data_IF_482724791096
#
_entry.id   IF_482724791096
#
_cell.length_a   1.000
_cell.length_b   1.000
_cell.length_c   1.000
_cell.angle_alpha   90.00
_cell.angle_beta   90.00
_cell.angle_gamma   90.00
#
_symmetry.space_group_name_H-M   'P 1'
#
loop_
_entity.id
_entity.type
_entity.pdbx_description
1 polymer ?
#
# COMPACT_ATOMS: atom_id res chain seq x y z
N UNK A 1 11.92 4.13 14.15
CA UNK A 1 11.97 5.95 13.63
C UNK A 1 10.97 6.12 13.90
N UNK A 2 11.53 7.45 14.92
CA UNK A 2 10.48 8.61 15.42
C UNK A 2 9.79 9.35 14.75
N UNK A 3 8.53 9.24 14.07
CA UNK A 3 7.65 10.40 13.68
C UNK A 3 7.67 11.92 14.25
N UNK A 4 8.46 12.34 14.54
CA UNK A 4 8.33 13.46 15.43
C UNK A 4 8.30 15.01 14.85
N UNK A 5 9.19 15.14 13.59
CA UNK A 5 9.26 15.84 12.85
C UNK A 5 8.24 16.81 12.00
N UNK A 6 7.27 16.45 11.40
CA UNK A 6 6.37 16.93 10.50
C UNK A 6 5.38 17.75 10.95
N UNK A 7 5.30 17.49 12.55
CA UNK A 7 4.00 18.32 13.35
C UNK A 7 4.70 19.72 13.63
N UNK A 8 5.88 19.72 13.70
CA UNK A 8 6.26 21.17 13.94
C UNK A 8 7.01 22.13 13.06
N UNK A 9 6.73 21.75 11.83
CA UNK A 9 6.70 23.10 10.39
C UNK A 9 5.97 23.77 10.17
N UNK A 10 4.27 23.65 11.01
CA UNK A 10 3.42 24.49 10.88
C UNK A 10 3.33 25.09 12.41
N UNK A 11 3.54 26.06 12.46
CA UNK A 11 3.39 27.11 13.36
C UNK A 11 1.72 27.56 13.82
N UNK A 12 1.07 26.76 14.68
CA UNK A 12 -0.34 26.78 14.80
C UNK A 12 -0.12 28.53 16.00
N UNK A 13 -1.17 29.29 15.87
CA UNK A 13 -1.48 30.61 16.48
C UNK A 13 -3.08 30.25 17.36
N UNK A 14 -2.88 29.79 18.51
CA UNK A 14 -4.01 29.50 19.22
C UNK A 14 -5.25 30.30 19.18
N UNK A 15 -6.16 30.03 19.04
CA UNK A 15 -7.29 30.53 20.25
C UNK A 15 -8.68 29.30 20.29
N UNK A 16 -8.86 29.18 21.24
CA UNK A 16 -9.52 28.27 22.10
C UNK A 16 -10.75 27.38 21.39
N UNK A 17 -10.11 26.33 20.85
CA UNK A 17 -11.65 25.13 20.15
C UNK A 17 -11.11 24.03 21.16
N UNK A 18 -11.95 23.12 21.49
CA UNK A 18 -11.44 21.82 22.25
C UNK A 18 -10.28 21.16 20.55
N UNK A 19 -8.72 21.39 20.95
CA UNK A 19 -8.33 20.80 20.10
C UNK A 19 -8.13 19.32 20.39
N UNK A 20 -8.32 17.91 19.53
CA UNK A 20 -8.23 16.84 19.54
C UNK A 20 -7.04 16.60 20.64
N UNK A 21 -6.65 15.80 21.27
CA UNK A 21 -5.32 15.47 21.78
C UNK A 21 -4.58 14.81 20.14
N UNK A 22 -3.37 15.32 20.69
CA UNK A 22 -2.07 14.54 19.82
C UNK A 22 -2.57 12.81 19.43
N UNK A 23 -2.59 12.27 20.54
CA UNK A 23 -3.14 10.94 20.66
C UNK A 23 -4.47 10.84 19.56
N UNK A 24 -5.51 11.40 19.65
CA UNK A 24 -6.50 11.10 19.01
C UNK A 24 -6.07 11.29 17.19
N UNK A 25 -5.24 12.45 17.02
CA UNK A 25 -4.84 12.48 15.36
C UNK A 25 -3.92 10.82 15.39
N UNK A 26 -3.11 10.58 16.49
CA UNK A 26 -2.13 9.04 16.10
C UNK A 26 -3.16 8.33 15.65
N UNK A 27 -4.07 7.96 16.11
CA UNK A 27 -5.35 6.88 16.42
C UNK A 27 -5.91 6.93 15.40
N UNK A 28 -6.60 8.03 14.93
CA UNK A 28 -6.81 8.63 13.37
C UNK A 28 -5.56 7.73 12.31
N UNK A 29 -4.96 8.44 12.22
CA UNK A 29 -3.55 8.21 11.14
C UNK A 29 -3.01 6.27 11.65
N UNK A 30 -3.14 6.06 12.88
CA UNK A 30 -3.32 4.37 12.86
C UNK A 30 -3.91 3.73 11.88
N UNK A 31 -5.41 3.92 12.25
CA UNK A 31 -6.56 3.69 11.52
C UNK A 31 -6.61 3.49 10.10
N UNK A 32 -6.05 4.76 9.28
CA UNK A 32 -5.78 5.09 8.04
C UNK A 32 -4.84 4.14 7.50
N UNK A 33 -3.52 3.66 7.85
CA UNK A 33 -2.56 3.34 7.61
C UNK A 33 -3.12 1.87 7.65
N UNK A 34 -3.83 1.83 8.60
CA UNK A 34 -4.24 -0.72 8.87
C UNK A 34 -5.05 -0.43 7.20
N UNK A 35 -6.12 0.38 6.85
CA UNK A 35 -6.86 0.57 6.29
C UNK A 35 -6.11 0.76 4.60
N UNK A 36 -5.38 1.88 3.91
CA UNK A 36 -4.53 1.85 3.40
C UNK A 36 -3.71 0.44 2.86
N UNK A 37 -3.03 -0.04 3.82
CA UNK A 37 -2.23 -1.19 3.77
C UNK A 37 -2.69 -2.41 3.90
N UNK A 38 -3.90 -2.44 4.09
CA UNK A 38 -5.14 -3.96 3.51
C UNK A 38 -5.65 -3.81 2.09
N UNK A 39 -5.29 -2.74 1.29
CA UNK A 39 -5.58 -3.10 0.11
C UNK A 39 -4.43 -2.46 -0.39
N UNK A 40 -4.54 -4.04 -1.62
CA UNK A 40 -3.79 -3.92 -2.28
C UNK A 40 -3.64 -2.81 -3.53
N UNK A 41 -2.21 -2.40 -3.57
CA UNK A 41 -1.64 -1.69 -4.78
C UNK A 41 -0.40 -1.85 -5.38
N UNK A 42 -0.25 -2.97 -6.17
CA UNK A 42 1.28 -2.68 -7.06
C UNK A 42 0.97 -1.79 -7.80
N UNK A 43 2.18 -1.17 -8.61
CA UNK A 43 2.01 -0.28 -9.30
C UNK A 43 1.25 -0.42 -10.57
N UNK A 44 0.50 0.15 -10.94
CA UNK A 44 -0.26 -0.20 -12.04
C UNK A 44 -1.55 -0.72 -11.67
N UNK A 45 -1.57 -1.24 -10.12
CA UNK A 45 -3.17 -2.01 -9.83
C UNK A 45 -3.89 -1.10 -8.62
N UNK A 46 -3.55 0.23 -8.43
CA UNK A 46 -3.61 1.36 -7.73
C UNK A 46 -5.08 1.87 -7.15
N UNK A 47 -6.27 1.64 -8.34
CA UNK A 47 -7.64 1.54 -8.32
C UNK A 47 -8.59 2.00 -7.02
N UNK A 48 -8.49 0.75 -6.44
CA UNK A 48 -8.79 0.78 -5.02
C UNK A 48 -8.37 1.66 -3.80
N UNK A 49 -6.93 2.01 -3.68
CA UNK A 49 -6.32 2.96 -3.01
C UNK A 49 -6.77 4.05 -3.57
N UNK A 50 -6.62 4.57 -4.19
CA UNK A 50 -7.03 6.00 -4.84
C UNK A 50 -8.78 6.38 -4.76
N UNK A 51 -9.48 5.42 -5.19
CA UNK A 51 -11.17 5.50 -4.59
C UNK A 51 -11.10 5.28 -2.93
N UNK A 52 -9.92 4.75 -1.90
CA UNK A 52 -10.35 4.69 -0.85
C UNK A 52 -9.79 6.10 -0.42
N UNK A 53 -8.75 7.19 -0.98
CA UNK A 53 -8.24 7.95 -0.87
C UNK A 53 -9.35 9.36 -0.94
N UNK A 54 -10.17 9.28 -2.71
CA UNK A 54 -11.50 9.71 -2.83
C UNK A 54 -12.47 10.06 -1.58
N UNK A 55 -12.66 8.52 -1.61
CA UNK A 55 -13.63 8.75 -0.58
C UNK A 55 -13.89 9.38 0.84
N UNK A 56 -12.44 8.74 1.46
CA UNK A 56 -12.27 9.68 2.60
C UNK A 56 -11.99 11.43 2.59
N UNK A 57 -11.35 12.05 1.89
CA UNK A 57 -11.32 12.97 1.64
C UNK A 57 -12.91 14.15 1.09
N UNK A 58 -13.80 13.01 0.68
CA UNK A 58 -15.37 13.49 0.58
C UNK A 58 -15.99 14.01 1.25
N UNK A 59 -16.09 12.08 2.40
CA UNK A 59 -16.27 12.03 3.47
C UNK A 59 -16.20 13.38 4.69
N UNK A 60 -14.23 13.83 4.65
CA UNK A 60 -14.02 15.01 5.06
C UNK A 60 -14.80 16.57 4.26
N UNK A 61 -16.01 16.18 3.45
CA UNK A 61 -15.82 17.64 2.89
C UNK A 61 -15.04 18.08 1.70
N UNK A 62 -13.94 17.57 1.62
CA UNK A 62 -13.04 18.22 0.61
C UNK A 62 -13.59 18.11 -0.92
N UNK A 63 -12.79 18.32 -2.25
CA UNK A 63 -13.40 18.13 -3.29
C UNK A 63 -12.08 17.70 -4.50
N UNK A 64 -11.60 16.44 -3.99
CA UNK A 64 -10.86 15.81 -4.46
C UNK A 64 -10.58 15.30 -6.00
N UNK A 65 -9.51 15.67 -6.73
CA UNK A 65 -9.39 15.74 -7.96
C UNK A 65 -8.33 14.34 -8.66
N UNK A 66 -9.33 13.58 -9.39
CA UNK A 66 -8.43 12.17 -9.80
C UNK A 66 -7.83 12.62 -11.45
N UNK A 67 -6.90 12.59 -11.39
CA UNK A 67 -5.71 12.44 -12.89
C UNK A 67 -5.89 11.29 -13.67
N UNK A 68 -5.58 11.85 -14.83
CA UNK A 68 -5.82 10.39 -16.09
C UNK A 68 -5.02 9.25 -15.60
N UNK A 69 -3.71 9.62 -14.73
CA UNK A 69 -2.35 8.94 -14.31
C UNK A 69 -3.10 7.95 -12.90
N UNK A 70 -4.25 8.61 -12.53
CA UNK A 70 -4.66 8.06 -10.95
C UNK A 70 -4.08 8.45 -9.41
N UNK A 71 -3.31 9.69 -10.04
CA UNK A 71 -2.95 10.75 -8.76
C UNK A 71 -4.10 11.55 -8.50
N UNK A 72 -4.40 11.39 -7.13
CA UNK A 72 -5.07 12.04 -6.19
C UNK A 72 -4.45 13.28 -5.60
N UNK A 73 -5.55 14.58 -6.35
CA UNK A 73 -5.13 15.71 -5.48
C UNK A 73 -6.48 16.60 -4.98
N UNK A 74 -5.93 17.23 -3.96
CA UNK A 74 -6.82 17.95 -2.98
C UNK A 74 -6.59 19.36 -2.63
N UNK A 75 -6.87 20.52 -2.29
CA UNK A 75 -6.84 21.36 -1.96
C UNK A 75 -7.26 21.73 -0.44
N UNK A 76 -6.80 21.47 0.25
CA UNK A 76 -6.69 21.73 1.88
C UNK A 76 -7.09 22.76 2.77
N UNK A 77 -6.92 24.15 2.25
CA UNK A 77 -6.77 25.33 2.28
C UNK A 77 -5.72 26.27 2.47
N UNK A 78 -6.00 27.40 3.33
CA UNK A 78 -4.62 28.39 3.99
C UNK A 78 -4.73 29.35 2.74
N UNK A 79 -3.93 30.35 2.80
CA UNK A 79 -3.57 31.58 2.10
C UNK A 79 -1.77 31.75 2.04
N UNK A 80 -1.47 32.74 1.08
CA UNK A 80 -0.52 32.99 0.46
C UNK A 80 0.63 32.04 -0.11
N UNK A 81 2.11 31.49 -0.12
CA UNK A 81 2.94 30.46 -0.55
C UNK A 81 2.14 29.51 -1.15
N UNK A 82 2.16 28.78 -1.97
CA UNK A 82 1.85 27.00 -2.23
C UNK A 82 2.32 26.57 -1.63
N UNK A 83 2.03 25.20 -1.24
CA UNK A 83 2.13 24.40 -0.48
C UNK A 83 1.83 23.06 -1.23
N UNK A 84 2.97 21.80 -1.53
CA UNK A 84 2.53 20.66 -2.01
C UNK A 84 2.90 19.93 -0.87
N UNK A 85 2.12 19.07 -0.29
CA UNK A 85 2.88 17.51 0.63
C UNK A 85 2.23 16.62 -0.38
N UNK A 86 3.41 15.58 -0.74
CA UNK A 86 3.22 14.55 -1.73
C UNK A 86 3.31 12.95 -0.98
N UNK A 87 2.71 12.08 -1.25
CA UNK A 87 2.92 10.66 -0.86
C UNK A 87 2.37 9.95 -2.07
N UNK A 88 3.07 8.58 -2.14
CA UNK A 88 2.80 7.66 -3.14
C UNK A 88 1.95 6.46 -2.62
N UNK A 89 0.75 5.67 -2.80
CA UNK A 89 0.23 4.79 -2.46
C UNK A 89 0.31 3.40 -3.13
N UNK A 90 1.16 3.72 -4.56
CA UNK A 90 1.44 2.31 -5.09
C UNK A 90 2.72 1.47 -4.27
N UNK A 91 2.41 0.38 -4.05
CA UNK A 91 3.55 -0.70 -3.69
C UNK A 91 4.71 -1.82 -4.41
N UNK A 92 5.36 -2.13 -4.37
CA UNK A 92 6.10 -3.07 -4.59
C UNK A 92 5.25 -4.64 -4.97
N UNK A 93 5.30 -4.79 -5.60
CA UNK A 93 4.43 -6.84 -5.84
C UNK A 93 4.92 -7.27 -6.98
N UNK A 94 4.09 -7.98 -8.04
CA UNK A 94 4.65 -8.95 -8.74
C UNK A 94 3.26 -8.96 -9.71
N UNK A 95 3.31 -9.62 -10.69
CA UNK A 95 2.49 -10.18 -12.02
C UNK A 95 2.55 -11.85 -11.81
N UNK A 96 1.53 -12.57 -12.57
CA UNK A 96 2.10 -13.93 -12.85
C UNK A 96 2.74 -13.91 -14.39
N UNK A 97 3.88 -14.24 -14.56
CA UNK A 97 4.65 -14.29 -16.22
C UNK A 97 4.32 -15.31 -16.33
N UNK A 98 4.16 -16.93 -15.96
CA UNK A 98 3.55 -18.04 -16.41
C UNK A 98 2.91 -18.80 -15.18
N UNK A 99 2.11 -20.14 -15.86
CA UNK A 99 1.68 -20.75 -15.16
C UNK A 99 2.62 -22.20 -15.64
N UNK A 100 2.82 -22.82 -14.41
CA UNK A 100 4.12 -24.37 -14.50
C UNK A 100 2.88 -25.42 -14.71
N UNK A 101 3.51 -26.32 -14.96
CA UNK A 101 2.75 -27.59 -15.55
C UNK A 101 2.27 -28.23 -14.65
N UNK A 102 2.76 -27.92 -13.12
CA UNK A 102 2.34 -28.51 -12.04
C UNK A 102 1.58 -27.39 -11.03
N UNK A 103 0.78 -26.34 -11.85
CA UNK A 103 0.01 -25.27 -11.38
C UNK A 103 0.42 -24.67 -10.48
N UNK A 104 1.81 -24.59 -9.84
CA UNK A 104 2.31 -23.02 -9.32
C UNK A 104 2.59 -22.28 -10.74
N UNK A 105 2.57 -20.76 -9.97
CA UNK A 105 2.93 -19.37 -10.63
C UNK A 105 4.19 -18.94 -10.78
N UNK A 106 4.62 -18.50 -11.56
CA UNK A 106 6.01 -18.30 -12.11
C UNK A 106 6.08 -16.40 -11.90
N UNK A 107 6.19 -15.75 -10.77
CA UNK A 107 6.37 -14.38 -11.02
C UNK A 107 6.97 -13.68 -11.34
N UNK A 108 6.64 -12.21 -11.58
CA UNK A 108 7.65 -11.01 -12.50
C UNK A 108 7.50 -10.24 -11.01
N UNK A 109 8.80 -8.91 -11.32
CA UNK A 109 8.56 -8.10 -10.14
C UNK A 109 7.65 -7.27 -10.98
N UNK A 110 6.77 -6.29 -9.76
CA UNK A 110 6.73 -4.83 -9.80
C UNK A 110 7.52 -3.97 -9.03
N UNK A 111 8.31 -3.20 -9.70
CA UNK A 111 9.41 -2.03 -8.84
C UNK A 111 10.51 -3.36 -8.39
N UNK A 112 11.11 -2.30 -7.29
CA UNK A 112 12.65 -2.96 -7.35
C UNK A 112 12.75 -3.67 -5.58
N UNK A 113 12.22 -4.42 -5.56
CA UNK A 113 11.79 -5.71 -4.43
C UNK A 113 13.10 -6.98 -4.16
N UNK A 114 14.11 -7.16 -3.43
CA UNK A 114 14.48 -8.41 -3.21
C UNK A 114 13.62 -9.66 -2.59
N UNK A 115 13.74 -10.50 -3.30
CA UNK A 115 12.92 -11.84 -4.14
C UNK A 115 13.67 -12.37 -1.77
N UNK A 116 14.68 -12.33 -1.14
CA UNK A 116 14.74 -12.92 -0.34
C UNK A 116 14.13 -12.01 0.73
N UNK A 117 13.32 -11.31 0.45
CA UNK A 117 12.75 -10.98 1.90
C UNK A 117 10.41 -11.23 1.41
N UNK A 118 10.79 -11.93 0.43
CA UNK A 118 9.28 -12.55 0.28
C UNK A 118 9.09 -13.90 0.55
N UNK A 119 10.40 -14.32 0.67
CA UNK A 119 10.22 -16.05 0.75
C UNK A 119 9.44 -16.32 1.83
N UNK A 120 8.86 -17.26 2.00
CA UNK A 120 7.69 -17.60 2.56
C UNK A 120 6.81 -16.53 3.22
N UNK A 121 6.27 -15.62 2.11
CA UNK A 121 5.34 -14.98 2.73
C UNK A 121 3.86 -15.03 1.81
N UNK A 122 3.32 -14.54 2.52
CA UNK A 122 1.72 -14.89 2.30
C UNK A 122 1.39 -13.53 0.96
N UNK A 123 0.39 -14.22 0.13
CA UNK A 123 0.29 -13.38 -0.88
C UNK A 123 -1.41 -13.41 -1.35
N UNK A 124 -1.79 -12.10 -2.37
CA UNK A 124 -3.06 -12.53 -3.01
C UNK A 124 -2.68 -12.42 -4.48
N UNK A 125 -3.37 -13.10 -5.49
CA UNK A 125 -3.33 -13.28 -6.52
C UNK A 125 -4.77 -12.51 -7.00
N UNK A 126 -5.09 -11.41 -7.61
CA UNK A 126 -6.28 -10.58 -8.35
C UNK A 126 -5.96 -11.23 -9.94
N UNK A 127 -7.46 -11.62 -10.11
CA UNK A 127 -7.53 -11.80 -11.79
C UNK A 127 -8.20 -10.48 -12.16
N UNK A 128 -7.84 -10.92 -13.75
CA UNK A 128 -8.70 -9.47 -14.48
C UNK A 128 -10.33 -9.63 -14.02
N UNK A 129 -10.96 -10.55 -13.85
CA UNK A 129 -12.62 -11.07 -13.70
C UNK A 129 -13.13 -10.39 -12.02
N UNK A 130 -11.60 -10.22 -11.15
CA UNK A 130 -12.39 -9.76 -10.02
C UNK A 130 -12.25 -10.63 -9.07
N UNK A 131 -11.80 -11.61 -9.09
CA UNK A 131 -11.65 -12.79 -8.08
C UNK A 131 -10.15 -12.53 -7.39
N UNK A 132 -10.60 -13.02 -6.03
CA UNK A 132 -8.90 -12.84 -5.63
C UNK A 132 -8.54 -14.47 -4.94
N UNK A 133 -7.30 -14.87 -5.03
CA UNK A 133 -7.11 -16.55 -4.41
C UNK A 133 -5.82 -15.65 -3.36
N UNK A 134 -5.81 -16.46 -2.56
CA UNK A 134 -4.43 -16.73 -1.42
C UNK A 134 -3.25 -17.39 -1.83
N UNK A 135 -2.44 -17.48 -1.27
CA UNK A 135 -0.90 -18.46 -1.88
C UNK A 135 0.21 -17.94 -0.65
N UNK A 136 1.33 -18.72 -1.11
CA UNK A 136 2.62 -18.47 -0.42
C UNK A 136 3.73 -18.09 -1.83
N UNK A 137 4.41 -17.47 -1.45
CA UNK A 137 5.53 -17.09 -2.30
C UNK A 137 6.82 -17.78 -1.55
N UNK A 138 7.23 -19.05 -2.41
CA UNK A 138 8.23 -19.98 -2.23
C UNK A 138 9.51 -19.94 -3.44
N UNK A 139 10.32 -20.08 -2.62
CA UNK A 139 11.57 -20.49 -3.48
C UNK A 139 10.92 -22.33 -4.23
N UNK A 140 11.97 -22.24 -5.22
CA UNK A 140 11.51 -23.94 -6.15
C UNK A 140 12.03 -25.08 -4.94
N UNK A 141 12.73 -24.82 -4.60
CA UNK A 141 13.85 -25.77 -3.42
C UNK A 141 13.71 -25.39 -1.88
N UNK A 142 12.24 -25.06 -1.40
CA UNK A 142 12.53 -24.32 0.26
C UNK A 142 12.90 -25.55 0.82
N UNK A 143 13.02 -26.57 0.46
CA UNK A 143 13.39 -27.91 1.29
C UNK A 143 15.11 -28.27 2.07
N UNK A 144 15.65 -27.84 3.00
CA UNK A 144 16.91 -28.06 3.28
C UNK A 144 17.31 -29.53 3.07
N UNK A 145 16.20 -30.53 3.35
CA UNK A 145 16.35 -31.73 3.51
C UNK A 145 16.02 -32.09 1.65
N UNK A 146 16.20 -32.04 0.60
CA UNK A 146 15.86 -32.32 -1.13
C UNK A 146 16.92 -31.48 -1.98
N UNK A 147 17.28 -30.30 -1.31
CA UNK A 147 18.00 -29.31 -2.30
C UNK A 147 19.75 -29.82 -1.82
N UNK A 148 20.23 -30.25 -2.71
CA UNK A 148 21.72 -30.57 -2.46
C UNK A 148 22.60 -29.50 -2.66
N UNK A 149 22.09 -28.26 -3.21
CA UNK A 149 22.95 -26.67 -2.82
C UNK A 149 21.73 -26.07 -2.62
N UNK A 150 22.18 -24.75 -2.09
CA UNK A 150 21.31 -23.64 -1.73
C UNK A 150 21.29 -23.45 -2.76
N UNK A 151 19.52 -23.26 -3.33
CA UNK A 151 19.53 -22.29 -4.75
C UNK A 151 18.98 -20.81 -4.14
N UNK A 152 19.46 -20.22 -5.05
CA UNK A 152 20.02 -18.62 -5.35
C UNK A 152 18.14 -18.21 -4.76
N UNK A 153 17.92 -17.07 -4.13
CA UNK A 153 17.02 -16.55 -3.79
C UNK A 153 16.95 -15.29 -5.01
N UNK A 154 16.16 -15.55 -6.36
CA UNK A 154 16.34 -14.51 -7.29
C UNK A 154 14.75 -15.12 -8.56
N UNK A 155 14.46 -13.89 -8.87
CA UNK A 155 13.34 -14.05 -10.03
C UNK A 155 13.23 -15.66 -10.40
N UNK A 156 14.00 -16.31 -11.18
CA UNK A 156 13.79 -17.00 -11.96
C UNK A 156 13.68 -19.00 -11.19
N UNK A 157 14.03 -18.07 -9.57
CA UNK A 157 13.72 -19.57 -8.65
C UNK A 157 12.92 -19.37 -7.82
N UNK A 158 11.81 -18.34 -7.93
CA UNK A 158 10.70 -18.16 -7.19
C UNK A 158 9.26 -18.35 -7.65
N UNK A 159 8.75 -19.27 -6.96
CA UNK A 159 7.08 -19.56 -7.40
C UNK A 159 6.27 -19.22 -6.44
N UNK A 160 4.81 -19.29 -6.82
CA UNK A 160 3.40 -19.03 -5.91
C UNK A 160 2.70 -20.49 -6.07
N UNK A 161 3.15 -20.94 -4.70
CA UNK A 161 1.27 -22.24 -4.90
C UNK A 161 0.39 -21.29 -3.75
N UNK A 162 -0.56 -21.54 -4.68
CA UNK A 162 -2.27 -21.03 -4.71
C UNK A 162 -2.49 -22.11 -3.37
N UNK A 163 -3.38 -21.39 -2.50
CA UNK A 163 -4.32 -22.08 -1.51
C UNK A 163 -5.00 -22.63 -2.26
N UNK A 164 -5.63 -23.46 -3.19
CA UNK A 164 -6.40 -23.78 -4.27
C UNK A 164 -6.08 -25.71 -4.24
N UNK A 165 -7.18 -25.98 -5.05
CA UNK A 165 -6.77 -27.90 -4.82
C UNK A 165 -6.82 -27.70 -6.26
N UNK A 166 -5.84 -27.03 -6.88
CA UNK A 166 -5.00 -27.26 -8.41
C UNK A 166 -3.61 -27.87 -8.03
N UNK A 167 -3.19 -28.64 -9.48
CA UNK A 167 -2.00 -29.22 -9.30
C UNK A 167 -1.12 -29.65 -10.89
N UNK A 168 -2.07 -29.17 -11.87
CA UNK A 168 -1.59 -28.64 -13.05
C UNK A 168 -2.27 -27.26 -13.64
N UNK A 169 -1.92 -26.92 -15.05
CA UNK A 169 -1.76 -25.68 -15.33
C UNK A 169 -3.60 -25.67 -15.94
N UNK A 170 -4.39 -26.36 -16.44
CA UNK A 170 -5.94 -26.35 -16.76
C UNK A 170 -6.43 -26.09 -15.52
N UNK A 171 -6.29 -26.55 -14.29
CA UNK A 171 -6.84 -26.22 -13.09
C UNK A 171 -6.71 -24.64 -12.79
N UNK A 172 -5.40 -24.22 -12.84
CA UNK A 172 -5.40 -22.55 -12.37
C UNK A 172 -5.69 -22.28 -14.03
N UNK A 173 -5.99 -22.67 -14.68
CA UNK A 173 -6.41 -21.57 -15.67
C UNK A 173 -8.04 -21.57 -15.41
N UNK A 174 -9.14 -22.75 -15.33
CA UNK A 174 -10.17 -22.40 -14.33
C UNK A 174 -10.40 -22.09 -13.54
N UNK A 175 -9.40 -21.47 -12.81
CA UNK A 175 -9.38 -20.60 -11.53
C UNK A 175 -10.00 -18.97 -12.66
N UNK A 176 -9.39 -18.80 -13.89
CA UNK A 176 -9.48 -17.75 -14.36
C UNK A 176 -8.04 -16.80 -14.51
N UNK A 177 -7.42 -17.74 -13.34
CA UNK A 177 -5.86 -16.59 -13.65
C UNK A 177 -4.99 -16.85 -14.61
N UNK A 178 -4.25 -15.72 -15.35
CA UNK A 178 -3.48 -16.17 -16.25
C UNK A 178 -2.50 -14.68 -16.18
N UNK A 179 -1.59 -15.26 -17.08
CA UNK A 179 -0.37 -14.24 -16.95
C UNK A 179 -0.78 -12.89 -17.03
N UNK A 180 -0.05 -11.83 -16.27
CA UNK A 180 -0.32 -10.21 -16.21
C UNK A 180 -1.55 -10.04 -15.11
N UNK A 181 -1.77 -10.98 -14.28
CA UNK A 181 -2.65 -10.98 -13.28
C UNK A 181 -2.00 -10.53 -12.07
N UNK A 182 -2.15 -10.10 -11.07
CA UNK A 182 -1.35 -9.02 -10.14
C UNK A 182 -0.97 -10.16 -8.81
N UNK A 183 -0.13 -9.96 -8.52
CA UNK A 183 0.12 -10.56 -7.29
C UNK A 183 1.01 -9.32 -6.20
N UNK A 184 -0.15 -9.17 -5.18
CA UNK A 184 0.35 -8.38 -3.82
C UNK A 184 0.59 -9.50 -2.76
N UNK A 185 2.02 -9.19 -2.10
CA UNK A 185 2.36 -9.39 -0.83
C UNK A 185 1.39 -9.18 0.37
N UNK A 186 1.18 -9.60 1.70
CA UNK A 186 0.57 -9.45 2.61
C UNK A 186 1.11 -9.06 3.46
N UNK A 187 0.57 -7.23 3.81
CA UNK A 187 1.42 -6.16 4.13
C UNK A 187 1.77 -6.89 5.66
N UNK A 188 1.45 -7.42 6.26
CA UNK A 188 1.35 -7.76 8.12
C UNK A 188 1.23 -7.09 8.79
N UNK A 189 0.37 -6.15 8.82
CA UNK A 189 0.27 -4.66 9.56
C UNK A 189 -0.13 -4.71 10.66
N UNK A 190 0.89 -4.45 11.75
CA UNK A 190 0.35 -4.43 13.52
C UNK A 190 1.04 -3.36 13.99
N UNK A 191 0.32 -2.87 14.76
CA UNK A 191 0.38 -1.80 15.47
C UNK A 191 0.71 -2.22 17.01
N UNK A 192 1.63 -2.23 17.92
CA UNK A 192 1.83 -2.95 18.91
C UNK A 192 0.90 -1.93 20.00
N UNK A 193 0.94 -2.20 21.48
CA UNK A 193 0.24 -1.55 22.71
C UNK A 193 1.66 -0.67 23.03
N UNK A 194 2.96 -0.36 22.34
CA UNK A 194 3.58 0.05 22.98
C UNK A 194 4.24 1.35 21.39
N UNK A 195 3.14 1.33 20.55
CA UNK A 195 3.09 2.07 19.61
C UNK A 195 4.22 1.88 18.57
N UNK A 196 4.66 0.90 18.42
CA UNK A 196 5.23 0.56 17.41
C UNK A 196 4.31 0.06 16.47
N UNK A 197 4.86 0.08 14.56
CA UNK A 197 4.06 -0.18 13.52
C UNK A 197 5.22 -0.72 12.60
N UNK A 198 4.95 -2.04 12.93
CA UNK A 198 5.28 -3.12 11.71
C UNK A 198 4.83 -3.46 10.46
N UNK A 199 4.46 -2.95 9.61
CA UNK A 199 3.58 -3.85 7.93
C UNK A 199 4.92 -3.83 7.01
N UNK A 200 4.62 -4.29 6.10
CA UNK A 200 5.30 -4.00 4.36
C UNK A 200 4.86 -2.53 4.37
N UNK A 201 5.03 -1.76 2.93
CA UNK A 201 4.54 -0.83 2.86
C UNK A 201 4.63 0.18 3.64
N UNK A 202 5.15 0.46 4.38
CA UNK A 202 5.04 2.06 5.25
C UNK A 202 6.02 2.81 4.10
N UNK A 203 6.66 2.72 3.42
CA UNK A 203 6.88 3.00 2.11
C UNK A 203 5.96 2.83 1.36
N UNK A 204 4.90 3.95 0.75
CA UNK A 204 5.23 5.50 1.72
C UNK A 204 3.33 5.54 1.91
N UNK A 205 2.38 4.29 2.40
CA UNK A 205 0.88 4.56 3.20
C UNK A 205 1.13 5.17 4.08
N UNK A 206 2.84 4.86 4.42
CA UNK A 206 2.44 5.63 5.93
C UNK A 206 2.14 7.56 6.05
N UNK A 207 3.24 8.18 5.48
CA UNK A 207 3.12 9.19 4.45
C UNK A 207 1.42 9.81 4.18
N UNK A 208 1.28 8.81 3.42
CA UNK A 208 0.02 8.55 2.60
C UNK A 208 -1.38 8.74 4.03
N UNK A 209 -0.92 8.18 4.97
CA UNK A 209 -2.26 7.86 6.19
C UNK A 209 -1.72 9.39 6.70
N UNK A 210 -0.67 9.92 7.27
CA UNK A 210 -0.67 11.47 7.49
C UNK A 210 -1.10 12.58 7.14
N UNK A 211 -1.05 12.19 5.54
CA UNK A 211 -1.75 13.73 5.32
C UNK A 211 -3.29 13.14 5.42
N UNK A 212 -3.91 12.32 5.33
CA UNK A 212 -5.03 12.35 6.22
C UNK A 212 -5.67 12.60 7.15
N UNK A 213 -4.14 12.61 7.77
CA UNK A 213 -4.46 13.12 9.18
C UNK A 213 -4.49 14.63 9.40
N UNK A 214 -3.50 15.03 8.37
CA UNK A 214 -3.20 16.56 8.14
C UNK A 214 -4.83 17.36 7.32
N UNK A 215 -4.85 16.59 6.39
CA UNK A 215 -6.89 17.05 6.36
C UNK A 215 -7.81 16.78 7.32
N UNK A 216 -7.71 15.48 8.22
CA UNK A 216 -8.79 15.63 9.13
C UNK A 216 -8.54 16.68 10.36
N UNK A 217 -7.33 17.03 10.80
CA UNK A 217 -6.88 18.17 11.65
C UNK A 217 -7.28 19.11 11.30
N UNK A 218 -6.80 19.61 9.97
CA UNK A 218 -7.39 20.74 9.27
C UNK A 218 -8.58 21.33 9.29
N UNK A 219 -9.47 20.36 8.67
CA UNK A 219 -11.40 20.08 8.75
C UNK A 219 -12.69 20.32 10.15
N UNK A 220 -11.78 19.27 11.12
CA UNK A 220 -12.38 18.89 12.22
C UNK A 220 -11.74 20.01 13.20
N UNK A 221 -10.98 20.35 13.28
CA UNK A 221 -10.18 21.29 14.66
C UNK A 221 -10.26 22.87 14.08
N UNK A 222 -10.33 22.88 12.77
CA UNK A 222 -9.93 24.22 12.31
C UNK A 222 -8.74 24.70 11.92
N UNK A 223 -7.95 23.96 11.87
CA UNK A 223 -6.56 24.03 11.76
C UNK A 223 -6.59 25.34 10.67
N UNK A 224 -5.71 26.80 11.38
CA UNK A 224 -5.65 27.78 9.92
C UNK A 224 -4.35 27.80 9.75
N UNK A 225 -3.91 27.62 8.20
CA UNK A 225 -2.87 26.97 7.65
C UNK A 225 -2.55 28.54 7.24
N UNK A 226 -0.97 28.62 7.74
CA UNK A 226 -0.43 30.10 6.75
C UNK A 226 -0.04 29.66 5.54
N UNK A 227 -0.37 29.18 4.46
CA UNK A 227 0.36 28.81 3.23
C UNK A 227 -0.85 27.79 2.43
N UNK A 228 -1.04 28.30 1.31
CA UNK A 228 -1.95 27.19 0.36
C UNK A 228 -1.55 25.96 0.05
N UNK A 229 -2.32 24.94 1.00
CA UNK A 229 -1.51 23.62 0.70
C UNK A 229 -2.42 22.96 0.07
N UNK A 230 -1.68 22.29 -0.67
CA UNK A 230 -2.24 20.98 -1.88
C UNK A 230 -1.76 19.71 -1.37
N UNK A 231 -2.45 18.52 -0.94
CA UNK A 231 -1.93 16.92 -0.82
C UNK A 231 -2.10 16.27 -1.90
N UNK A 232 -1.22 15.73 -2.54
CA UNK A 232 -0.97 14.95 -3.52
C UNK A 232 -0.65 13.38 -3.39
N UNK A 233 -1.58 12.77 -3.78
CA UNK A 233 -1.10 11.27 -3.39
C UNK A 233 -0.84 10.42 -5.10
N UNK A 234 0.19 9.95 -5.14
CA UNK A 234 1.02 9.57 -6.45
C UNK A 234 0.83 7.71 -6.52
N UNK A 235 0.79 7.07 -7.86
CA UNK A 235 0.84 6.13 -8.11
C UNK A 235 1.74 5.36 -9.00
N UNK A 236 2.51 6.17 -9.46
CA UNK A 236 3.59 5.44 -10.33
C UNK A 236 5.36 5.72 -9.33
N UNK A 237 5.70 5.81 -8.32
CA UNK A 237 6.56 5.94 -7.68
C UNK A 237 7.79 4.97 -7.31
N UNK A 238 7.41 3.74 -7.35
CA UNK A 238 7.56 2.22 -7.43
C UNK A 238 8.61 2.07 -8.78
N UNK A 239 8.42 1.94 -9.75
CA UNK A 239 8.60 1.78 -11.08
C UNK A 239 9.08 2.95 -11.77
#
# INVERSE_FOLDING_TARGET
MRCYNAIELIKITKWEITIMSTEEIKEYIGTQLKALTSIASPTGFTKNATDYLMKQLEVMGYAPQLSNKGNVSVEIGGEGAPLVLAAHVDTLGAMVRSIKDNGRLRPTTIGGHQWSTADGENCMVFTRDGRMYTGVVLNTEPSAHVADEKVEIKEENMEILLDENVNDKQGVAALGIQTGDIIAMDPRTVITESGYIKSRFLDDKLSAAILLGVAHAVKDEGWKLNRKVTLLFTVYEEV
#
